data_IF_986904854720
#
_entry.id   IF_986904854720
#
_cell.length_a   1.000
_cell.length_b   1.000
_cell.length_c   1.000
_cell.angle_alpha   90.00
_cell.angle_beta   90.00
_cell.angle_gamma   90.00
#
_symmetry.space_group_name_H-M   'P 1'
#
loop_
_entity.id
_entity.type
_entity.pdbx_description
1 polymer ?
#
# COMPACT_ATOMS: atom_id res chain seq x y z
N UNK A 1 13.59 2.83 17.64
CA UNK A 1 12.67 1.67 17.74
C UNK A 1 11.51 1.53 17.82
N UNK A 2 10.35 1.57 16.25
CA UNK A 2 9.32 1.65 16.28
C UNK A 2 8.45 0.47 17.04
N UNK A 3 7.59 0.60 17.86
CA UNK A 3 6.74 -0.54 17.93
C UNK A 3 5.63 -1.14 17.66
N UNK A 4 5.24 -2.38 16.81
CA UNK A 4 4.29 -3.03 16.50
C UNK A 4 3.31 -3.40 17.15
N UNK A 5 1.92 -2.71 17.66
CA UNK A 5 1.12 -2.82 18.63
C UNK A 5 0.31 -3.83 17.87
N UNK A 6 -0.45 -5.07 18.38
CA UNK A 6 -1.77 -5.64 17.65
C UNK A 6 -3.01 -4.96 18.51
N UNK A 7 -4.04 -4.18 18.15
CA UNK A 7 -5.08 -4.29 19.16
C UNK A 7 -6.31 -5.59 18.51
N UNK A 8 -5.68 -6.91 19.28
CA UNK A 8 -6.18 -8.17 19.35
C UNK A 8 -6.23 -9.04 18.48
N UNK A 9 -6.80 -10.56 19.06
CA UNK A 9 -6.41 -11.90 18.02
C UNK A 9 -7.22 -12.18 17.27
N UNK A 10 -6.51 -12.67 16.16
CA UNK A 10 -6.95 -13.73 14.98
C UNK A 10 -8.03 -14.89 15.57
N UNK A 11 -9.02 -15.04 14.24
CA UNK A 11 -9.17 -16.29 13.49
C UNK A 11 -9.86 -16.05 12.23
N UNK A 12 -8.58 -17.22 11.40
CA UNK A 12 -9.28 -17.28 9.93
C UNK A 12 -8.60 -16.12 8.83
N UNK A 13 -8.06 -16.45 7.83
CA UNK A 13 -7.30 -16.01 6.54
C UNK A 13 -7.92 -15.84 4.98
N UNK A 14 -7.58 -15.13 4.60
CA UNK A 14 -7.26 -15.25 2.77
C UNK A 14 -6.70 -14.23 2.60
N UNK A 15 -5.55 -13.90 1.37
CA UNK A 15 -5.10 -13.14 0.67
C UNK A 15 -4.01 -12.37 0.55
N UNK A 16 -2.77 -11.80 0.09
CA UNK A 16 -1.81 -11.53 -0.26
C UNK A 16 -1.82 -9.86 0.76
N UNK A 17 -0.76 -9.45 1.08
CA UNK A 17 -0.67 -8.34 1.71
C UNK A 17 1.07 -7.77 1.58
N UNK A 18 0.59 -6.06 1.67
CA UNK A 18 1.74 -5.47 0.94
C UNK A 18 2.62 -4.48 1.72
N UNK A 19 3.58 -4.18 1.50
CA UNK A 19 4.02 -2.75 2.03
C UNK A 19 4.80 -1.59 0.69
N UNK A 20 4.50 -0.26 1.59
CA UNK A 20 4.57 1.03 0.57
C UNK A 20 5.92 1.76 1.35
N UNK A 21 6.49 2.33 0.54
CA UNK A 21 7.79 3.65 1.05
C UNK A 21 6.27 4.81 1.31
N UNK A 22 6.72 5.02 2.52
CA UNK A 22 6.27 6.26 3.12
C UNK A 22 7.07 7.69 3.17
N UNK A 23 7.28 8.23 2.79
CA UNK A 23 7.96 9.07 2.92
C UNK A 23 9.68 9.00 3.33
N UNK A 24 10.12 10.18 3.95
CA UNK A 24 11.44 9.81 4.33
C UNK A 24 11.99 8.65 5.15
N UNK A 25 11.07 8.37 6.36
CA UNK A 25 11.93 7.57 7.46
C UNK A 25 10.12 6.54 7.55
N UNK A 26 9.70 6.10 6.57
CA UNK A 26 8.99 4.98 7.53
C UNK A 26 8.05 4.17 6.73
N UNK A 27 7.92 2.89 7.03
CA UNK A 27 7.66 1.60 6.27
C UNK A 27 7.07 0.59 6.73
N UNK A 28 5.74 -0.11 6.87
CA UNK A 28 5.27 -1.54 6.88
C UNK A 28 4.71 -2.22 5.94
N UNK A 29 5.28 -3.62 5.76
CA UNK A 29 4.55 -4.16 5.45
C UNK A 29 3.55 -5.32 6.91
N UNK A 30 2.52 -5.59 6.79
CA UNK A 30 2.11 -6.71 7.47
C UNK A 30 1.57 -8.20 6.29
N UNK A 31 2.51 -8.95 6.27
CA UNK A 31 1.67 -10.17 5.32
C UNK A 31 1.74 -11.21 6.62
N UNK A 32 0.47 -11.74 6.79
CA UNK A 32 0.20 -13.00 7.43
C UNK A 32 0.53 -14.48 6.84
N UNK A 33 1.30 -15.01 7.15
CA UNK A 33 2.14 -16.30 5.97
C UNK A 33 0.68 -17.32 6.60
N UNK A 34 0.59 -17.71 5.45
CA UNK A 34 -0.46 -18.58 5.57
C UNK A 34 -0.56 -20.18 6.46
N UNK A 35 -1.26 -20.56 7.54
CA UNK A 35 -1.06 -21.45 7.81
C UNK A 35 -0.14 -21.35 9.07
N UNK A 36 0.61 -19.97 9.15
CA UNK A 36 1.15 -19.77 10.69
C UNK A 36 0.78 -18.82 11.44
N UNK A 37 1.17 -18.74 12.80
CA UNK A 37 0.83 -16.95 12.96
C UNK A 37 2.39 -16.31 13.35
N UNK A 38 2.44 -15.67 11.96
CA UNK A 38 3.54 -15.01 11.58
C UNK A 38 2.89 -14.14 11.14
N UNK A 39 3.59 -12.69 11.14
CA UNK A 39 3.48 -11.18 10.02
C UNK A 39 5.28 -11.21 9.47
N UNK A 40 4.92 -10.77 8.26
CA UNK A 40 6.20 -9.87 7.89
C UNK A 40 6.26 -8.58 8.16
N UNK A 41 7.16 -7.87 8.91
CA UNK A 41 7.15 -6.88 9.32
C UNK A 41 8.09 -5.60 8.87
N UNK A 42 8.28 -4.96 8.20
CA UNK A 42 8.97 -3.62 7.45
C UNK A 42 9.28 -3.11 8.64
N UNK A 43 10.90 -2.43 9.13
CA UNK A 43 10.66 -1.49 10.35
C UNK A 43 12.03 -0.80 9.85
N UNK A 44 12.28 0.45 9.65
CA UNK A 44 12.99 1.26 9.38
C UNK A 44 13.91 0.67 8.39
N UNK A 45 13.99 -0.06 7.39
CA UNK A 45 13.96 -0.78 6.22
C UNK A 45 14.99 -1.72 6.25
N UNK A 46 14.80 -2.35 7.21
CA UNK A 46 15.04 -3.66 7.93
C UNK A 46 13.43 -4.84 7.77
N UNK A 47 13.25 -6.01 6.79
CA UNK A 47 12.45 -6.80 7.15
C UNK A 47 12.61 -7.73 7.33
N UNK A 48 11.50 -7.71 8.96
CA UNK A 48 11.38 -8.68 9.87
C UNK A 48 10.10 -9.34 9.74
N UNK A 49 10.62 -10.85 10.13
CA UNK A 49 9.51 -12.18 10.28
C UNK A 49 9.15 -11.72 11.96
N UNK A 50 8.10 -11.42 12.24
CA UNK A 50 7.44 -11.59 13.61
C UNK A 50 6.83 -12.60 13.55
N UNK A 51 6.69 -13.55 15.29
CA UNK A 51 5.70 -14.34 15.42
C UNK A 51 4.51 -14.00 16.75
N UNK A 52 3.13 -13.84 15.73
CA UNK A 52 2.22 -13.84 16.64
C UNK A 52 2.05 -14.54 18.18
N UNK A 53 1.96 -14.69 18.85
CA UNK A 53 1.68 -15.89 19.99
C UNK A 53 0.15 -15.53 19.88
N UNK A 54 -0.89 -16.54 20.20
CA UNK A 54 -2.00 -16.46 20.24
C UNK A 54 -2.39 -16.85 21.94
N UNK A 55 -1.19 -17.10 22.37
CA UNK A 55 -1.56 -16.26 23.83
C UNK A 55 -1.48 -15.18 23.85
N UNK A 56 -0.43 -14.28 23.45
CA UNK A 56 -0.23 -12.72 23.87
C UNK A 56 -0.20 -12.30 22.45
N UNK A 57 -1.29 -11.30 22.11
CA UNK A 57 -1.29 -10.77 21.00
C UNK A 57 -0.50 -9.61 20.87
N UNK A 58 -0.43 -8.86 21.64
CA UNK A 58 0.41 -7.50 21.75
C UNK A 58 2.24 -7.59 22.32
N UNK A 59 2.62 -9.25 22.05
CA UNK A 59 3.82 -9.62 22.09
C UNK A 59 4.26 -9.96 20.86
N UNK A 60 4.77 -9.57 20.15
CA UNK A 60 4.96 -9.95 18.47
C UNK A 60 6.93 -10.34 18.83
N UNK A 61 6.98 -11.62 18.55
CA UNK A 61 8.51 -12.18 19.00
C UNK A 61 9.08 -11.96 17.52
N UNK A 62 10.51 -11.24 16.87
CA UNK A 62 11.18 -11.17 16.05
C UNK A 62 11.34 -13.32 15.96
N UNK A 63 11.16 -13.39 14.54
CA UNK A 63 12.22 -15.10 14.79
C UNK A 63 12.65 -15.12 13.19
N UNK A 64 12.69 -14.04 12.56
CA UNK A 64 13.65 -13.58 11.87
C UNK A 64 13.92 -11.94 11.19
N UNK A 65 15.46 -12.00 10.71
CA UNK A 65 15.21 -10.68 10.24
C UNK A 65 16.17 -10.87 8.68
N UNK A 66 15.54 -10.10 7.47
CA UNK A 66 16.08 -9.90 6.47
C UNK A 66 17.47 -9.68 6.47
N UNK A 67 18.74 -10.26 5.61
CA UNK A 67 19.88 -9.54 6.16
C UNK A 67 20.24 -8.93 4.98
N UNK A 68 19.21 -8.76 3.86
CA UNK A 68 20.16 -8.77 2.42
C UNK A 68 19.90 -7.17 2.27
N UNK A 69 19.87 -6.54 3.24
CA UNK A 69 19.94 -4.40 2.40
C UNK A 69 18.36 -3.87 2.67
N UNK A 70 18.78 -2.70 2.42
CA UNK A 70 16.94 -2.08 2.56
C UNK A 70 15.82 -2.53 1.61
N UNK A 71 15.17 -2.58 2.62
CA UNK A 71 13.95 -2.66 1.63
C UNK A 71 13.00 -1.28 1.92
N UNK A 72 12.48 -0.83 0.62
CA UNK A 72 11.71 0.26 0.33
C UNK A 72 10.39 -0.09 0.24
N UNK A 73 10.37 -0.92 -0.80
CA UNK A 73 8.54 -1.67 -0.64
C UNK A 73 9.08 -3.24 -1.06
N UNK A 74 7.71 -3.66 -0.55
CA UNK A 74 7.59 -5.39 -0.55
C UNK A 74 6.54 -6.00 -1.20
N UNK A 75 6.49 -6.88 -1.56
CA UNK A 75 4.69 -7.74 -1.62
C UNK A 75 5.22 -9.24 -1.13
N UNK A 76 3.94 -9.93 -0.97
CA UNK A 76 4.16 -11.23 -0.55
C UNK A 76 3.76 -12.37 -1.18
N UNK A 77 3.69 -13.53 -1.96
CA UNK A 77 2.81 -13.90 -2.42
C UNK A 77 3.25 -15.30 -1.38
N UNK A 78 2.05 -15.45 -0.93
CA UNK A 78 1.31 -16.71 0.17
C UNK A 78 1.55 -18.14 -0.44
N UNK A 79 1.00 -17.99 -1.92
CA UNK A 79 0.83 -19.16 -2.60
C UNK A 79 1.99 -19.82 -3.34
N UNK A 80 2.69 -19.25 -3.69
CA UNK A 80 3.98 -19.69 -4.13
C UNK A 80 5.34 -19.66 -2.82
N UNK A 81 4.86 -18.78 -2.17
CA UNK A 81 5.56 -18.65 -0.73
C UNK A 81 6.77 -17.95 -1.35
N UNK A 82 6.76 -16.76 -2.01
CA UNK A 82 7.16 -16.18 -2.14
C UNK A 82 7.56 -14.79 -1.73
N UNK A 83 8.61 -13.69 -1.11
CA UNK A 83 8.12 -12.31 -1.57
C UNK A 83 9.21 -11.77 -2.11
N UNK A 84 8.97 -10.39 -2.33
CA UNK A 84 9.33 -9.42 -3.40
C UNK A 84 10.01 -8.08 -2.18
N UNK A 85 10.90 -7.45 -2.72
CA UNK A 85 11.47 -6.83 -1.97
C UNK A 85 12.40 -5.49 -2.84
N UNK A 86 11.94 -4.70 -2.66
CA UNK A 86 12.33 -3.20 -3.76
C UNK A 86 14.17 -2.99 -2.60
N UNK A 87 15.03 -2.84 -3.34
CA UNK A 87 16.40 -2.87 -2.52
C UNK A 87 17.25 -2.14 -3.45
N UNK A 88 16.98 -0.16 -3.32
CA UNK A 88 17.49 0.27 -4.31
C UNK A 88 17.10 0.08 -5.60
N UNK A 89 18.08 0.05 -6.93
CA UNK A 89 17.66 0.20 -8.64
C UNK A 89 17.29 -1.55 -8.73
N UNK A 90 17.47 -2.34 -7.42
CA UNK A 90 17.07 -3.96 -7.45
C UNK A 90 15.82 -4.43 -6.87
N UNK A 91 14.87 -5.47 -7.45
CA UNK A 91 14.00 -6.38 -6.68
C UNK A 91 14.19 -7.74 -6.78
N UNK A 92 14.42 -8.25 -5.57
CA UNK A 92 15.37 -9.28 -4.69
C UNK A 92 14.11 -10.28 -4.92
N UNK A 93 13.54 -11.55 -4.94
CA UNK A 93 13.03 -12.21 -4.69
C UNK A 93 13.56 -13.35 -3.95
N UNK A 94 12.32 -13.81 -2.71
CA UNK A 94 13.12 -14.32 -1.69
C UNK A 94 12.33 -15.73 -1.42
N UNK A 95 12.76 -16.91 -1.40
CA UNK A 95 11.84 -17.44 -0.42
C UNK A 95 11.61 -17.73 0.88
N UNK A 96 10.52 -18.13 0.54
CA UNK A 96 9.63 -17.65 2.26
C UNK A 96 9.24 -18.99 2.93
N UNK A 97 9.42 -19.75 2.16
CA UNK A 97 8.72 -21.50 2.78
C UNK A 97 9.38 -22.13 4.33
N UNK A 98 10.71 -21.29 4.63
CA UNK A 98 11.13 -21.50 6.04
C UNK A 98 10.85 -20.02 6.18
N UNK A 99 10.45 -19.68 7.32
CA UNK A 99 10.24 -18.16 7.73
C UNK A 99 11.92 -17.85 8.84
N UNK A 100 12.32 -18.71 9.44
CA UNK A 100 13.70 -18.59 10.32
C UNK A 100 14.62 -18.88 9.31
N UNK A 101 14.27 -19.13 8.06
CA UNK A 101 15.98 -19.16 7.36
C UNK A 101 15.46 -18.91 5.87
N UNK A 102 15.10 -17.64 5.56
CA UNK A 102 14.55 -17.25 4.34
C UNK A 102 15.88 -16.92 3.09
N UNK A 103 16.10 -17.10 1.96
CA UNK A 103 16.70 -16.86 1.51
C UNK A 103 16.61 -16.13 0.11
N UNK A 104 17.31 -15.49 -0.85
CA UNK A 104 16.96 -14.51 -2.23
C UNK A 104 17.27 -15.87 -3.09
N UNK A 105 16.05 -15.90 -3.58
CA UNK A 105 16.11 -17.18 -4.79
C UNK A 105 16.56 -16.44 -6.21
N UNK A 106 16.41 -14.96 -6.72
CA UNK A 106 16.38 -14.26 -7.52
C UNK A 106 16.53 -12.85 -7.07
N UNK A 107 16.73 -12.49 -8.20
CA UNK A 107 16.63 -10.57 -9.16
C UNK A 107 16.41 -10.13 -10.50
N UNK A 108 15.90 -8.60 -9.88
CA UNK A 108 16.23 -7.81 -11.43
C UNK A 108 16.29 -6.59 -10.91
N UNK A 109 17.22 -6.10 -12.21
CA UNK A 109 17.10 -4.49 -12.12
C UNK A 109 16.18 -4.20 -12.31
N UNK A 110 16.32 -2.51 -11.59
CA UNK A 110 14.41 -2.23 -12.05
C UNK A 110 15.04 -0.63 -12.06
N UNK A 111 14.38 0.29 -12.73
CA UNK A 111 14.82 1.67 -13.03
C UNK A 111 14.24 2.09 -12.04
N UNK A 112 14.85 3.00 -10.92
CA UNK A 112 15.08 3.79 -10.00
C UNK A 112 14.57 2.62 -8.59
N UNK A 113 14.23 3.18 -7.65
CA UNK A 113 13.94 2.93 -6.14
C UNK A 113 12.23 2.64 -6.08
N UNK A 114 11.60 1.29 -5.84
CA UNK A 114 10.18 1.20 -6.01
C UNK A 114 9.76 1.40 -4.91
N UNK A 115 9.17 2.46 -4.98
CA UNK A 115 8.14 3.39 -4.18
C UNK A 115 7.03 1.88 -3.60
N UNK A 116 6.12 1.28 -4.74
CA UNK A 116 5.48 0.11 -4.51
C UNK A 116 5.02 -1.41 -4.91
N UNK A 117 5.05 -1.96 -4.54
CA UNK A 117 4.54 -3.40 -5.22
C UNK A 117 3.32 -3.97 -5.31
N UNK A 118 2.78 -4.64 -5.88
CA UNK A 118 1.52 -5.16 -6.03
C UNK A 118 1.58 -6.26 -6.89
N UNK A 119 1.33 -7.74 -6.55
CA UNK A 119 0.82 -8.80 -7.37
C UNK A 119 -0.40 -9.44 -7.93
N UNK A 120 0.16 -9.67 -9.28
CA UNK A 120 -1.49 -10.54 -10.01
C UNK A 120 -0.72 -11.72 -10.58
N UNK A 121 -1.44 -12.62 -10.47
CA UNK A 121 -0.70 -14.18 -10.99
C UNK A 121 1.01 -13.94 -10.89
N UNK A 122 1.00 -14.04 -12.19
CA UNK A 122 2.83 -14.82 -12.03
C UNK A 122 3.55 -13.12 -11.77
N UNK A 123 2.88 -12.13 -11.83
CA UNK A 123 3.84 -11.08 -12.45
C UNK A 123 3.72 -9.18 -10.68
N UNK A 124 4.42 -9.02 -10.89
CA UNK A 124 4.56 -7.75 -10.25
C UNK A 124 4.58 -6.77 -11.00
N UNK A 125 3.36 -5.59 -10.36
CA UNK A 125 3.00 -4.01 -11.02
C UNK A 125 4.11 -3.64 -10.05
N UNK A 126 5.07 -2.22 -10.05
CA UNK A 126 5.81 -1.53 -9.21
C UNK A 126 5.84 0.08 -9.64
N UNK A 127 6.15 0.74 -8.76
CA UNK A 127 5.94 2.12 -9.85
C UNK A 127 7.27 2.36 -8.76
N UNK A 128 7.85 3.36 -9.04
CA UNK A 128 9.06 3.78 -8.91
C UNK A 128 8.69 5.71 -9.32
N UNK A 129 9.88 5.95 -8.76
CA UNK A 129 9.66 7.88 -8.75
C UNK A 129 9.14 8.29 -10.07
N UNK A 130 9.40 7.51 -11.23
CA UNK A 130 9.67 8.12 -12.57
C UNK A 130 9.05 6.37 -13.75
N UNK A 131 8.69 5.39 -12.63
CA UNK A 131 8.77 4.34 -14.05
C UNK A 131 7.28 3.94 -12.96
N UNK A 132 6.74 3.29 -14.21
CA UNK A 132 5.61 1.87 -14.05
C UNK A 132 6.09 0.56 -14.42
N UNK A 133 6.10 -0.11 -13.78
CA UNK A 133 6.99 -1.73 -14.29
C UNK A 133 6.27 -2.60 -14.15
N UNK A 134 6.48 -3.64 -15.00
CA UNK A 134 5.82 -4.88 -15.42
C UNK A 134 6.93 -5.85 -14.98
N UNK A 135 7.32 -6.60 -13.89
CA UNK A 135 7.91 -7.93 -14.07
C UNK A 135 6.98 -9.59 -13.57
N UNK A 136 7.75 -10.11 -14.34
CA UNK A 136 7.58 -11.40 -14.47
C UNK A 136 8.20 -12.43 -13.40
N UNK A 137 7.73 -13.29 -12.97
CA UNK A 137 7.68 -14.25 -11.81
C UNK A 137 7.22 -15.46 -12.16
N UNK A 138 6.84 -15.79 -13.48
CA UNK A 138 6.84 -17.53 -13.34
C UNK A 138 7.95 -18.27 -13.26
N UNK A 139 8.93 -17.76 -13.47
CA UNK A 139 10.04 -18.20 -12.47
C UNK A 139 10.72 -17.69 -11.68
N UNK A 140 10.42 -17.67 -10.59
CA UNK A 140 10.71 -16.67 -9.25
C UNK A 140 12.45 -16.62 -8.96
N UNK A 141 13.23 -17.85 -9.34
CA UNK A 141 14.54 -17.77 -9.90
C UNK A 141 14.94 -16.54 -11.26
N UNK A 142 14.73 -16.74 -11.59
CA UNK A 142 14.96 -16.13 -12.92
C UNK A 142 13.68 -14.99 -13.11
N UNK A 143 13.54 -13.83 -12.42
CA UNK A 143 12.16 -12.71 -12.93
C UNK A 143 12.83 -12.11 -13.75
N UNK A 144 12.04 -11.00 -14.53
CA UNK A 144 12.35 -10.46 -16.01
C UNK A 144 10.95 -9.42 -16.03
N UNK A 145 11.88 -7.88 -16.36
CA UNK A 145 10.80 -7.25 -16.73
C UNK A 145 10.29 -7.27 -17.93
N UNK A 146 8.78 -7.30 -17.67
CA UNK A 146 8.23 -7.39 -19.18
C UNK A 146 7.98 -5.95 -19.76
N UNK A 147 7.55 -4.63 -19.07
CA UNK A 147 7.53 -3.96 -19.64
C UNK A 147 7.66 -2.50 -18.59
N UNK A 148 8.13 -1.61 -19.09
CA UNK A 148 8.71 -0.38 -18.56
C UNK A 148 8.17 0.86 -19.36
N UNK A 149 7.12 1.90 -18.74
CA UNK A 149 6.68 2.99 -18.83
C UNK A 149 7.35 3.72 -18.17
N UNK A 150 8.10 4.71 -19.15
CA UNK A 150 8.77 6.23 -18.16
C UNK A 150 7.70 7.61 -18.16
N UNK A 151 8.10 8.42 -17.50
CA UNK A 151 6.72 9.92 -16.97
C UNK A 151 8.07 10.30 -16.77
N UNK A 152 8.69 11.63 -17.43
CA UNK A 152 9.53 12.29 -17.25
C UNK A 152 8.78 13.63 -16.04
N UNK A 153 9.35 13.79 -14.84
CA UNK A 153 9.07 14.48 -13.72
C UNK A 153 7.84 14.44 -13.14
N UNK A 154 7.27 13.04 -13.15
CA UNK A 154 6.24 12.49 -12.62
C UNK A 154 6.66 11.79 -11.60
N UNK A 155 6.21 11.77 -10.03
CA UNK A 155 6.24 10.80 -8.66
C UNK A 155 5.33 10.21 -8.28
N UNK A 156 5.58 8.63 -8.98
CA UNK A 156 4.46 7.83 -8.29
C UNK A 156 4.64 7.49 -6.78
N UNK A 157 3.70 6.97 -6.00
CA UNK A 157 3.74 6.59 -4.87
C UNK A 157 3.17 4.97 -4.93
N UNK A 158 1.37 5.06 -5.05
CA UNK A 158 1.35 4.10 -4.83
C UNK A 158 0.78 3.07 -6.75
N UNK A 159 0.42 1.98 -6.20
CA UNK A 159 -0.17 0.67 -7.41
C UNK A 159 -1.45 0.32 -6.95
N UNK A 160 -2.11 0.51 -7.26
CA UNK A 160 -3.47 -0.53 -7.16
C UNK A 160 -3.86 -1.83 -8.17
N UNK A 161 -4.19 -2.78 -8.01
CA UNK A 161 -4.86 -3.57 -8.85
C UNK A 161 -6.40 -3.18 -8.89
N UNK A 162 -6.83 -3.56 -10.31
CA UNK A 162 -8.49 -4.09 -9.95
C UNK A 162 -8.93 -4.74 -11.56
N UNK A 163 -9.69 -6.30 -10.92
CA UNK A 163 -9.63 -6.73 -12.35
C UNK A 163 -8.33 -6.70 -13.35
N UNK A 164 -8.35 -6.33 -14.56
CA UNK A 164 -7.31 -5.93 -15.78
C UNK A 164 -6.68 -4.36 -15.41
N UNK A 165 -7.23 -3.37 -14.83
CA UNK A 165 -6.33 -2.04 -14.35
C UNK A 165 -5.67 -2.09 -13.22
N UNK A 166 -4.53 -0.96 -13.85
CA UNK A 166 -4.05 -0.63 -12.79
C UNK A 166 -4.27 0.68 -12.21
N UNK A 167 -4.02 1.07 -11.22
CA UNK A 167 -4.03 2.55 -10.39
C UNK A 167 -3.11 3.20 -10.07
N UNK A 168 -2.58 4.37 -10.13
CA UNK A 168 -0.96 4.65 -10.33
C UNK A 168 -1.80 6.14 -9.44
N UNK A 169 -1.34 5.85 -8.18
CA UNK A 169 -1.48 7.18 -6.92
C UNK A 169 0.25 8.12 -7.12
N UNK A 170 -0.21 9.66 -7.69
CA UNK A 170 1.04 10.36 -8.10
C UNK A 170 0.81 11.36 -7.63
N UNK A 171 1.65 12.49 -7.79
CA UNK A 171 1.54 14.55 -7.76
C UNK A 171 0.89 14.53 -8.43
N UNK A 172 0.42 14.81 -9.52
CA UNK A 172 -0.76 14.89 -10.16
C UNK A 172 -2.03 14.63 -10.19
N UNK A 173 -2.32 13.71 -9.45
CA UNK A 173 -3.57 12.56 -9.65
C UNK A 173 -3.16 11.06 -9.75
N UNK A 174 -4.18 10.73 -10.48
CA UNK A 174 -4.07 9.27 -11.12
C UNK A 174 -4.21 8.67 -11.94
N UNK A 175 -3.03 8.12 -12.35
CA UNK A 175 -2.85 7.43 -13.86
C UNK A 175 -3.40 5.84 -14.23
N UNK A 176 -4.24 5.64 -14.66
CA UNK A 176 -5.05 4.16 -15.19
C UNK A 176 -4.28 3.49 -16.34
N UNK A 177 -4.08 2.49 -16.11
CA UNK A 177 -3.64 1.54 -17.24
C UNK A 177 -4.35 -0.09 -17.73
N UNK A 178 -4.24 -0.55 -18.26
CA UNK A 178 -4.84 -1.77 -18.62
C UNK A 178 -3.87 -2.61 -18.77
N UNK A 179 -3.59 -3.54 -17.48
CA UNK A 179 -2.21 -4.53 -17.62
C UNK A 179 -2.87 -5.87 -17.94
N UNK A 180 -3.91 -5.93 -18.75
CA UNK A 180 -4.42 -7.06 -19.27
C UNK A 180 -3.02 -8.31 -20.37
N UNK A 181 -2.85 -7.25 -20.48
CA UNK A 181 -1.27 -8.03 -21.81
C UNK A 181 0.18 -7.26 -20.75
N UNK A 182 0.89 -8.05 -19.95
CA UNK A 182 1.98 -7.51 -19.13
C UNK A 182 3.15 -7.41 -19.82
N UNK A 183 3.07 -7.61 -21.06
CA UNK A 183 4.21 -7.37 -22.21
C UNK A 183 3.78 -5.81 -23.23
N UNK A 184 2.27 -5.57 -22.61
CA UNK A 184 2.03 -4.35 -23.46
C UNK A 184 0.93 -3.15 -22.53
N UNK A 185 1.51 -2.93 -21.42
CA UNK A 185 0.45 -2.02 -20.79
C UNK A 185 -0.67 -0.86 -21.15
N UNK A 186 -1.24 -0.74 -21.23
CA UNK A 186 -2.00 0.65 -22.14
C UNK A 186 -2.67 1.67 -21.67
N UNK A 187 -2.04 2.73 -21.83
CA UNK A 187 -2.78 4.13 -20.57
C UNK A 187 -4.52 4.55 -21.58
N UNK A 188 -5.03 4.30 -20.35
CA UNK A 188 -6.51 4.42 -20.56
C UNK A 188 -6.92 6.01 -20.23
N UNK A 189 -6.88 6.73 -19.12
CA UNK A 189 -7.01 7.88 -18.10
C UNK A 189 -5.79 8.36 -17.87
N UNK A 190 -5.88 9.54 -17.43
CA UNK A 190 -5.57 10.33 -16.41
C UNK A 190 -6.23 10.90 -15.69
N UNK A 191 -6.92 10.80 -14.47
CA UNK A 191 -7.48 11.53 -13.81
C UNK A 191 -7.14 12.51 -12.22
N UNK A 192 -7.69 13.59 -12.37
CA UNK A 192 -7.36 14.61 -12.01
C UNK A 192 -8.27 15.52 -11.09
N UNK A 193 -8.48 16.28 -10.32
CA UNK A 193 -10.01 16.77 -9.91
C UNK A 193 -8.77 17.78 -8.62
N UNK A 194 -9.23 19.19 -9.08
CA UNK A 194 -8.39 20.18 -8.30
C UNK A 194 -7.37 20.32 -7.82
N UNK A 195 -5.99 19.59 -9.31
CA UNK A 195 -4.85 19.34 -9.08
C UNK A 195 -4.46 18.63 -8.01
N UNK A 196 -5.17 17.72 -7.24
CA UNK A 196 -4.87 16.26 -6.38
C UNK A 196 -3.75 15.79 -6.26
N UNK A 197 -3.01 15.98 -5.70
CA UNK A 197 -1.65 15.15 -4.86
C UNK A 197 -1.86 13.58 -4.54
N UNK A 198 -1.90 12.82 -5.08
CA UNK A 198 -2.87 11.64 -4.51
C UNK A 198 -1.30 10.75 -3.90
N UNK A 199 -1.56 10.33 -2.42
CA UNK A 199 -0.42 9.68 -1.36
C UNK A 199 -0.77 7.85 -1.68
N UNK A 200 -1.89 8.13 -1.98
CA UNK A 200 -2.24 6.27 -1.80
C UNK A 200 -3.97 6.07 -2.10
N UNK A 201 -3.77 5.32 -3.06
CA UNK A 201 -4.78 4.50 -3.18
C UNK A 201 -5.51 3.30 -3.06
N UNK A 202 -6.97 2.63 -2.45
CA UNK A 202 -7.26 1.98 -2.23
C UNK A 202 -8.51 1.43 -3.45
N UNK A 203 -8.80 0.34 -3.96
CA UNK A 203 -9.61 -0.39 -4.83
C UNK A 203 -11.08 -0.85 -4.11
N UNK A 204 -12.25 -0.59 -4.41
CA UNK A 204 -13.76 -1.40 -3.21
C UNK A 204 -14.38 -1.34 -5.13
N UNK A 205 -14.58 -2.87 -5.28
CA UNK A 205 -15.50 -2.66 -6.07
C UNK A 205 -15.10 -2.11 -7.79
N UNK A 206 -16.05 -1.54 -8.11
CA UNK A 206 -15.71 -0.13 -9.16
C UNK A 206 -15.54 1.48 -8.71
N UNK A 207 -14.83 1.75 -7.38
CA UNK A 207 -14.43 2.72 -6.83
C UNK A 207 -13.06 2.50 -6.67
N UNK A 208 -12.30 3.64 -6.96
CA UNK A 208 -10.83 3.91 -6.78
C UNK A 208 -10.73 5.16 -5.26
N UNK A 209 -10.47 5.08 -4.42
CA UNK A 209 -10.32 5.66 -2.77
C UNK A 209 -9.31 6.57 -3.44
N UNK A 210 -9.43 7.84 -3.43
CA UNK A 210 -8.17 8.55 -3.94
C UNK A 210 -7.95 9.16 -2.69
N UNK A 211 -6.77 8.51 -1.54
CA UNK A 211 -6.02 9.43 -0.21
C UNK A 211 -5.36 10.68 -0.83
N UNK A 212 -5.93 12.12 -0.90
CA UNK A 212 -5.07 12.68 -1.44
C UNK A 212 -5.06 14.08 -0.65
N UNK A 213 -4.37 15.55 -1.08
CA UNK A 213 -4.36 16.66 -1.03
C UNK A 213 -4.38 17.38 -1.77
N UNK A 214 -4.85 18.64 -1.84
CA UNK A 214 -5.13 19.87 -2.66
C UNK A 214 -5.45 21.24 -2.25
N UNK A 215 -4.68 22.31 -2.62
CA UNK A 215 -5.06 23.69 -2.33
C UNK A 215 -5.90 24.21 -2.94
N UNK A 216 -6.84 24.84 -2.14
CA UNK A 216 -8.00 25.51 -2.47
C UNK A 216 -7.90 26.19 -3.60
N UNK A 217 -8.21 26.47 -4.80
CA UNK A 217 -8.66 27.44 -5.54
C UNK A 217 -9.48 28.68 -5.36
N UNK A 218 -8.44 29.75 -5.60
CA UNK A 218 -7.63 30.41 -6.63
C UNK A 218 -6.47 30.76 -5.57
N UNK A 219 -5.98 30.60 -4.44
CA UNK A 219 -5.42 31.30 -3.35
C UNK A 219 -4.12 30.28 -2.52
N UNK A 220 -4.37 29.29 -2.65
CA UNK A 220 -3.46 28.34 -1.90
C UNK A 220 -3.67 28.27 0.03
N UNK A 221 -5.05 29.34 -0.08
CA UNK A 221 -5.01 29.57 1.15
C UNK A 221 -5.27 28.73 2.37
N UNK A 222 -5.81 27.15 1.69
CA UNK A 222 -6.09 26.45 2.38
C UNK A 222 -5.34 24.73 1.83
N UNK A 223 -4.48 24.37 2.66
CA UNK A 223 -4.07 22.76 2.01
C UNK A 223 -5.25 21.92 2.37
N UNK A 224 -6.25 20.95 1.87
CA UNK A 224 -6.98 20.32 2.43
C UNK A 224 -6.45 19.19 2.04
N UNK A 225 -7.03 18.14 2.97
CA UNK A 225 -6.34 16.47 3.18
C UNK A 225 -7.98 16.13 2.85
N UNK A 226 -8.02 14.91 1.97
CA UNK A 226 -9.36 14.64 1.78
C UNK A 226 -9.46 12.81 1.07
N UNK A 227 -10.34 12.65 0.75
CA UNK A 227 -10.94 11.30 0.24
C UNK A 227 -11.60 11.49 -0.86
N UNK A 228 -11.05 11.28 -2.34
CA UNK A 228 -12.13 11.27 -3.38
C UNK A 228 -12.78 9.81 -3.76
N UNK A 229 -13.87 9.71 -3.74
CA UNK A 229 -14.31 7.82 -4.58
C UNK A 229 -14.60 7.89 -5.89
N UNK A 230 -13.72 7.86 -6.52
CA UNK A 230 -13.71 8.08 -7.97
C UNK A 230 -14.58 6.41 -8.80
N UNK A 231 -15.36 6.76 -9.68
CA UNK A 231 -16.03 5.70 -10.10
C UNK A 231 -15.31 5.43 -11.39
N UNK A 232 -14.69 4.29 -11.07
CA UNK A 232 -13.74 3.76 -12.67
C UNK A 232 -15.05 2.35 -13.24
N UNK A 233 -16.04 2.17 -12.80
CA UNK A 233 -16.58 1.43 -14.19
C UNK A 233 -16.40 1.13 -15.52
N UNK A 234 -15.38 2.54 -15.58
CA UNK A 234 -14.95 2.90 -17.13
C UNK A 234 -13.55 3.69 -17.16
N UNK A 235 -12.31 2.62 -17.22
CA UNK A 235 -11.00 3.50 -16.70
C UNK A 235 -10.44 4.10 -17.41
N UNK A 236 -11.33 4.03 -18.98
CA UNK A 236 -10.81 5.38 -19.78
C UNK A 236 -11.81 6.75 -19.60
N UNK A 237 -12.63 6.27 -18.22
CA UNK A 237 -13.18 7.57 -18.19
C UNK A 237 -13.59 7.82 -16.62
N UNK A 238 -13.09 7.18 -15.36
CA UNK A 238 -12.99 7.78 -14.16
C UNK A 238 -13.68 9.30 -13.91
N UNK A 239 -15.33 9.00 -13.00
CA UNK A 239 -15.45 9.84 -12.69
C UNK A 239 -15.82 10.26 -11.00
N UNK A 240 -15.51 11.40 -10.40
CA UNK A 240 -15.32 11.94 -9.22
C UNK A 240 -17.62 11.52 -8.71
N UNK A 241 -17.81 10.58 -7.28
CA UNK A 241 -18.39 10.13 -7.02
C UNK A 241 -19.21 10.87 -6.02
N UNK A 242 -17.95 11.47 -4.97
CA UNK A 242 -18.20 12.26 -3.79
C UNK A 242 -16.70 12.30 -2.99
N UNK A 243 -16.65 13.03 -1.77
CA UNK A 243 -15.52 13.56 -1.38
C UNK A 243 -15.48 13.26 0.44
N UNK A 244 -14.36 13.32 1.15
CA UNK A 244 -14.62 13.27 2.21
C UNK A 244 -13.52 14.07 3.28
N UNK A 245 -13.82 15.06 4.16
CA UNK A 245 -12.71 16.09 4.10
C UNK A 245 -12.19 15.55 5.42
N UNK A 246 -10.56 15.11 5.27
CA UNK A 246 -10.29 14.48 6.72
C UNK A 246 -9.79 15.19 7.66
N UNK A 247 -9.35 16.71 7.50
CA UNK A 247 -9.23 17.79 8.32
C UNK A 247 -7.38 17.86 8.17
N UNK A 248 -6.92 18.90 9.00
CA UNK A 248 -6.05 19.84 8.50
C UNK A 248 -4.98 19.33 9.47
N UNK A 249 -5.60 18.48 10.64
CA UNK A 249 -4.12 18.23 11.90
C UNK A 249 -3.50 17.10 11.67
N UNK A 250 -3.51 16.32 10.73
CA UNK A 250 -2.99 15.31 10.67
C UNK A 250 -2.86 14.98 9.15
N UNK A 251 -1.76 14.39 8.57
CA UNK A 251 -0.82 14.43 7.31
C UNK A 251 -1.03 12.66 6.69
N UNK A 252 -1.22 12.32 5.75
CA UNK A 252 -2.13 11.43 4.99
C UNK A 252 -0.38 10.08 5.96
N UNK A 253 -1.08 9.12 5.22
CA UNK A 253 -0.29 8.50 6.01
C UNK A 253 -0.63 7.00 4.42
N UNK A 254 -1.92 6.12 4.61
CA UNK A 254 -2.25 5.37 4.19
C UNK A 254 -3.66 4.72 3.88
N UNK A 255 -4.43 4.21 2.80
CA UNK A 255 -5.56 3.91 2.87
C UNK A 255 -6.11 2.37 2.64
N UNK A 256 -6.38 1.83 3.66
CA UNK A 256 -6.82 0.16 3.20
C UNK A 256 -8.66 0.14 3.28
N UNK A 257 -8.79 -0.30 2.53
CA UNK A 257 -10.78 -0.63 1.79
C UNK A 257 -10.60 -2.16 2.76
N UNK A 258 -11.95 -2.21 3.25
CA UNK A 258 -12.35 -3.70 3.61
C UNK A 258 -13.21 -4.09 2.74
N UNK A 259 -13.55 -5.18 2.40
CA UNK A 259 -15.15 -6.00 1.62
C UNK A 259 -16.03 -5.48 2.08
N UNK A 260 -16.98 -5.09 2.94
CA UNK A 260 -17.52 -4.11 3.22
C UNK A 260 -17.85 -2.88 3.04
N UNK A 261 -16.99 -2.59 2.22
CA UNK A 261 -16.65 -0.95 1.65
C UNK A 261 -16.73 -0.33 3.49
N UNK A 262 -15.53 -0.49 4.38
CA UNK A 262 -15.48 0.57 5.37
C UNK A 262 -13.86 1.40 4.75
N UNK A 263 -13.84 2.21 4.57
CA UNK A 263 -12.47 2.94 4.42
C UNK A 263 -11.52 2.84 5.80
N UNK A 264 -10.45 2.79 5.77
CA UNK A 264 -9.41 2.79 6.85
C UNK A 264 -8.20 3.73 6.40
N UNK A 265 -8.56 5.06 7.18
CA UNK A 265 -7.71 6.23 7.39
C UNK A 265 -6.17 5.91 7.89
N UNK A 266 -5.19 5.81 7.91
CA UNK A 266 -4.24 6.27 8.48
C UNK A 266 -3.66 7.84 8.34
N UNK A 267 -3.68 8.47 9.63
CA UNK A 267 -2.66 9.61 9.51
C UNK A 267 -1.71 10.03 10.91
N UNK A 268 -1.03 10.80 11.00
CA UNK A 268 0.17 11.50 11.73
C UNK A 268 -0.04 12.48 11.73
N UNK A 269 0.76 13.09 13.24
CA UNK A 269 1.05 14.45 12.88
C UNK A 269 2.30 14.90 12.70
N UNK A 270 2.53 15.97 11.64
CA UNK A 270 4.01 16.31 11.35
C UNK A 270 5.05 15.53 11.95
N UNK A 271 5.30 15.64 12.97
CA UNK A 271 6.44 15.13 14.05
C UNK A 271 5.78 13.79 14.56
N UNK A 272 5.51 12.83 14.09
CA UNK A 272 4.66 11.53 14.88
C UNK A 272 4.37 11.73 15.97
N UNK A 273 4.58 12.83 16.64
CA UNK A 273 4.14 12.47 17.91
C UNK A 273 2.57 12.01 18.78
N UNK A 274 1.27 12.27 17.90
CA UNK A 274 0.29 11.37 17.82
C UNK A 274 -0.28 10.99 16.29
N UNK A 275 -1.09 9.78 16.11
CA UNK A 275 -1.89 9.35 14.89
C UNK A 275 -3.17 9.29 15.76
N UNK A 276 -3.41 9.25 13.75
CA UNK A 276 -5.60 8.51 14.15
C UNK A 276 -5.50 8.08 12.62
N UNK A 277 -6.61 6.71 13.28
CA UNK A 277 -7.23 6.38 12.10
C UNK A 277 -8.73 6.93 12.18
N UNK A 278 -8.92 7.07 10.87
CA UNK A 278 -10.50 7.16 10.87
C UNK A 278 -11.16 6.11 10.01
N UNK A 279 -12.33 5.55 10.31
CA UNK A 279 -12.95 4.59 9.89
C UNK A 279 -14.20 5.51 8.93
N UNK A 280 -14.70 5.46 7.72
CA UNK A 280 -15.18 6.20 6.96
C UNK A 280 -16.33 4.76 6.22
N UNK A 281 -17.52 4.44 6.32
CA UNK A 281 -18.04 4.26 5.63
C UNK A 281 -18.68 4.50 4.04
N UNK A 282 -18.32 3.95 2.96
CA UNK A 282 -18.48 4.46 1.78
C UNK A 282 -19.56 3.58 1.02
N UNK A 283 -20.28 2.27 1.65
CA UNK A 283 -20.82 0.97 1.20
C UNK A 283 -22.36 1.92 1.29
N UNK A 284 -22.71 2.57 1.75
CA UNK A 284 -24.11 2.79 2.03
C UNK A 284 -24.51 4.07 1.09
N UNK A 285 -23.47 4.90 1.12
CA UNK A 285 -23.97 6.35 0.10
C UNK A 285 -22.40 7.15 -0.38
N UNK A 286 -21.94 6.44 -1.47
CA UNK A 286 -20.45 6.77 -1.88
C UNK A 286 -20.78 8.28 -2.24
N UNK A 287 -21.78 8.96 -2.61
CA UNK A 287 -21.66 10.39 -2.79
C UNK A 287 -21.52 11.20 -1.38
N UNK A 288 -22.23 10.88 -0.28
CA UNK A 288 -21.94 11.55 0.72
C UNK A 288 -21.42 10.00 1.90
N UNK A 289 -19.84 9.93 1.63
CA UNK A 289 -18.98 9.58 2.78
C UNK A 289 -19.65 9.39 4.12
N UNK A 290 -19.78 8.40 5.05
CA UNK A 290 -19.69 9.42 6.79
C UNK A 290 -18.42 8.58 7.46
N UNK A 291 -18.43 9.00 8.72
CA UNK A 291 -17.69 8.35 9.26
C UNK A 291 -18.14 7.54 10.94
N UNK A 292 -17.67 6.57 10.37
CA UNK A 292 -18.35 5.58 11.35
C UNK A 292 -17.54 4.77 12.97
N UNK A 293 -16.79 5.68 12.90
CA UNK A 293 -14.86 5.22 13.95
C UNK A 293 -14.19 5.80 14.13
N UNK A 294 -13.73 5.95 14.79
CA UNK A 294 -12.06 7.08 14.90
C UNK A 294 -11.44 6.14 15.93
N UNK A 295 -10.31 6.10 15.91
CA UNK A 295 -8.78 5.69 16.80
C UNK A 295 -7.93 6.86 17.29
N UNK A 296 -7.33 7.35 18.30
CA UNK A 296 -6.56 7.87 18.54
C UNK A 296 -5.52 7.61 19.48
N UNK A 297 -4.12 7.60 18.51
CA UNK A 297 -2.82 7.74 19.47
C UNK A 297 -2.15 8.92 20.51
N UNK A 298 -1.99 9.04 21.33
CA UNK A 298 -1.93 10.54 21.53
C UNK A 298 -0.20 10.55 21.96
N UNK A 299 0.58 9.49 22.23
CA UNK A 299 1.70 9.18 22.34
C UNK A 299 2.53 9.04 21.06
N UNK A 300 2.10 8.28 19.86
CA UNK A 300 2.77 7.98 18.49
C UNK A 300 1.74 8.05 17.28
N UNK A 301 2.56 8.46 16.43
CA UNK A 301 1.96 8.38 14.73
C UNK A 301 1.17 7.39 14.75
N UNK A 302 0.54 6.93 13.61
CA UNK A 302 0.21 5.99 12.96
C UNK A 302 0.42 5.87 11.59
N UNK A 303 1.85 5.29 11.52
CA UNK A 303 2.54 5.58 9.98
C UNK A 303 1.77 4.16 8.75
N UNK A 304 0.89 3.20 8.87
CA UNK A 304 0.69 2.34 8.14
C UNK A 304 -0.10 1.58 8.97
N UNK A 305 -1.10 0.59 7.59
CA UNK A 305 -2.17 -0.29 8.58
C UNK A 305 -2.21 -1.26 7.39
N UNK A 306 -2.98 -2.88 7.93
CA UNK A 306 -2.86 -3.67 7.09
C UNK A 306 -4.86 -4.59 7.63
N UNK A 307 -5.42 -4.79 6.29
CA UNK A 307 -6.24 -5.24 7.20
C UNK A 307 -6.76 -6.83 7.08
N UNK A 308 -6.82 -7.82 8.07
CA UNK A 308 -7.21 -9.20 8.01
C UNK A 308 -8.49 -9.76 8.68
N UNK A 309 -9.33 -10.15 7.84
CA UNK A 309 -10.58 -10.69 8.86
C UNK A 309 -11.51 -9.28 9.29
N UNK A 310 -11.48 -9.67 10.50
CA UNK A 310 -12.41 -8.38 11.33
C UNK A 310 -11.23 -7.58 12.25
N UNK A 311 -10.28 -7.59 11.80
CA UNK A 311 -9.21 -7.10 12.40
C UNK A 311 -8.50 -5.60 11.77
N UNK A 312 -8.14 -4.70 12.44
CA UNK A 312 -7.04 -4.03 11.33
C UNK A 312 -5.48 -3.62 12.33
N UNK A 313 -4.57 -3.61 11.79
CA UNK A 313 -3.51 -3.61 12.61
C UNK A 313 -2.89 -2.56 11.73
N UNK A 314 -2.11 -1.82 13.20
CA UNK A 314 -1.63 -0.36 12.95
C UNK A 314 0.04 -0.24 12.98
N UNK A 315 0.72 0.44 12.04
CA UNK A 315 2.23 0.55 12.65
C UNK A 315 2.27 2.18 13.49
N UNK A 316 3.02 2.09 14.63
CA UNK A 316 3.57 3.10 14.91
C UNK A 316 4.78 3.93 14.96
N UNK A 317 4.48 4.96 15.02
CA UNK A 317 6.45 5.63 14.80
C UNK A 317 7.61 5.10 16.01
#
# INVERSE_FOLDING_TARGET
MKTLRALAILRHFSSAVRAKRLGAMSFLCIALLPNTSQIVVQNDRVLEIRKISTAAPSQLEVIGVWPYGLCEASAIDTTRNIALIGNGETLQVLDISSPSATSQIGEVRIEGSAQDIVLTGNYACLVTRNYFLIVDLTDPENPRETASVFFPGQHFRSVRLSANGAYLASEQGLFIYDVSNPYQPVFQAHYTHDNIDIFDVAVWGKYALCLGQFWKPPERQELIYCLEIVDISFPAAPVLVGTFDLGKDYVLREIEVSAAGNAYVCQSTERREAGRLLIIDISTDPVNPSEIGRYLKADKGLEGIALSGRYAYLLES
#
